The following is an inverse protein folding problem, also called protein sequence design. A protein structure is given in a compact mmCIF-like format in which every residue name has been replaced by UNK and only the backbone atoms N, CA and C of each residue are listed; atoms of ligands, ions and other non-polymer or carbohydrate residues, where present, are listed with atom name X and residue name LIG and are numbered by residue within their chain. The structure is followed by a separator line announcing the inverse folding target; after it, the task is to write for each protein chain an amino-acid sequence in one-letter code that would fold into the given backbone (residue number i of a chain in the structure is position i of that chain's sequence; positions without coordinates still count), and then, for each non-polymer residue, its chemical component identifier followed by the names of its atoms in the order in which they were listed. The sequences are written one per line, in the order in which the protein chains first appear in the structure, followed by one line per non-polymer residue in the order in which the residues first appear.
data_IF_117952135325
#
_entry.id   IF_117952135325
#
_cell.length_a   1.000
_cell.length_b   1.000
_cell.length_c   1.000
_cell.angle_alpha   90.00
_cell.angle_beta   90.00
_cell.angle_gamma   90.00
#
_symmetry.space_group_name_H-M   'P 1'
#
loop_
_entity.id
_entity.type
_entity.pdbx_description
1 polymer ?
#
# COMPACT_ATOMS: atom_id res chain seq x y z
N UNK A 1 4.90 -23.29 31.94
CA UNK A 1 5.23 -21.84 31.41
C UNK A 1 4.05 -21.65 30.45
N UNK A 2 2.95 -20.33 30.82
CA UNK A 2 2.03 -19.94 30.31
C UNK A 2 2.39 -19.04 29.53
N UNK A 3 2.66 -19.60 27.60
CA UNK A 3 3.02 -18.43 26.47
C UNK A 3 1.94 -17.19 26.64
N UNK A 4 2.15 -16.50 26.89
CA UNK A 4 1.83 -14.80 27.18
C UNK A 4 1.07 -14.68 25.72
N UNK A 5 0.07 -14.70 25.12
CA UNK A 5 -0.76 -14.31 24.32
C UNK A 5 -0.32 -12.43 23.95
N UNK A 6 0.95 -12.48 22.87
CA UNK A 6 1.31 -10.87 22.28
C UNK A 6 -0.30 -10.14 22.14
N UNK A 7 -1.02 -9.11 22.75
CA UNK A 7 -1.51 -8.51 22.25
C UNK A 7 -1.65 -7.93 20.87
N UNK A 8 -2.29 -8.02 19.81
CA UNK A 8 -2.09 -7.51 18.42
C UNK A 8 -2.49 -6.16 18.29
N UNK A 9 -2.15 -4.96 18.85
CA UNK A 9 -2.55 -3.69 18.60
C UNK A 9 -2.48 -3.57 17.33
N UNK A 10 -3.69 -3.45 16.47
CA UNK A 10 -4.39 -2.90 14.91
C UNK A 10 -4.19 -1.40 15.25
N UNK A 11 -3.94 -0.77 13.96
CA UNK A 11 -4.20 0.65 13.60
C UNK A 11 -4.98 0.85 12.35
N UNK A 12 -6.73 1.14 12.51
CA UNK A 12 -6.97 1.63 10.84
C UNK A 12 -6.41 2.80 10.88
N UNK A 13 -6.35 3.40 9.23
CA UNK A 13 -5.68 4.10 8.59
C UNK A 13 -6.77 4.34 7.07
N UNK A 14 -7.06 5.65 6.62
CA UNK A 14 -7.77 5.64 5.42
C UNK A 14 -6.94 6.10 4.76
N UNK A 15 -6.71 5.91 3.70
CA UNK A 15 -6.26 6.97 2.06
C UNK A 15 -6.81 8.21 1.65
N UNK A 16 -6.24 9.31 1.98
CA UNK A 16 -6.87 10.29 1.53
C UNK A 16 -7.52 10.66 0.20
N UNK A 17 -6.64 9.22 -0.92
CA UNK A 17 -7.06 9.47 -2.23
C UNK A 17 -8.05 8.65 -2.49
N UNK A 18 -8.00 7.64 -2.26
CA UNK A 18 -9.03 6.32 -3.01
C UNK A 18 -10.01 6.22 -1.93
N UNK A 19 -10.00 6.72 -0.19
CA UNK A 19 -11.30 6.52 0.32
C UNK A 19 -10.91 4.61 0.98
N UNK A 20 -9.73 4.00 1.07
CA UNK A 20 -9.56 2.90 0.85
C UNK A 20 -9.19 2.48 2.44
N UNK A 21 -9.45 1.59 3.45
CA UNK A 21 -9.33 1.77 5.02
C UNK A 21 -8.17 1.04 4.73
N UNK A 22 -7.04 0.96 5.58
CA UNK A 22 -5.93 -0.21 5.72
C UNK A 22 -5.85 -0.35 7.01
N UNK A 23 -5.64 -2.00 7.19
CA UNK A 23 -5.56 -2.24 8.93
C UNK A 23 -3.71 -2.34 8.91
N UNK A 24 -3.00 -1.23 9.82
CA UNK A 24 -1.98 -2.17 10.53
C UNK A 24 -1.63 -2.10 11.31
N UNK A 25 -0.34 -3.22 11.65
CA UNK A 25 0.19 -3.50 12.93
C UNK A 25 1.29 -2.68 13.36
N UNK A 26 1.61 -1.50 12.52
CA UNK A 26 2.49 -0.57 13.32
C UNK A 26 1.68 0.56 13.02
N UNK A 27 2.15 1.74 13.75
CA UNK A 27 1.80 2.77 14.04
C UNK A 27 2.50 3.90 13.06
N UNK A 28 2.07 4.42 12.33
CA UNK A 28 2.04 5.05 11.17
C UNK A 28 2.68 6.69 11.99
N UNK A 29 4.09 7.09 11.79
CA UNK A 29 4.06 8.44 12.60
C UNK A 29 3.77 9.51 11.94
N UNK A 30 3.27 9.32 10.22
CA UNK A 30 2.57 10.67 9.50
C UNK A 30 1.27 9.93 9.10
N UNK A 31 0.26 9.95 9.50
CA UNK A 31 -1.06 9.17 8.82
C UNK A 31 -1.31 10.08 8.05
N UNK A 32 -1.45 11.37 7.80
CA UNK A 32 -2.21 12.30 6.51
C UNK A 32 -1.62 11.95 5.73
N UNK A 33 -0.49 11.41 5.26
CA UNK A 33 0.93 11.75 4.39
C UNK A 33 0.44 9.79 3.77
N UNK A 34 -0.53 8.99 4.65
CA UNK A 34 -0.65 7.62 3.79
C UNK A 34 -1.29 7.45 2.56
N UNK A 35 -1.04 6.89 1.23
CA UNK A 35 -1.76 6.65 0.40
C UNK A 35 -1.70 5.23 -0.21
N UNK A 36 -2.45 4.70 -0.77
CA UNK A 36 -2.70 3.35 -1.05
C UNK A 36 -1.23 3.24 -2.01
N UNK A 37 -0.63 1.85 -2.25
CA UNK A 37 0.19 1.64 -2.82
C UNK A 37 0.00 1.69 -4.67
N UNK A 38 -1.14 1.82 -4.95
CA UNK A 38 -1.89 1.81 -6.28
C UNK A 38 -1.53 3.44 -6.53
N UNK A 39 -2.41 4.30 -5.26
CA UNK A 39 -2.00 5.71 -6.30
C UNK A 39 -0.96 6.16 -5.96
N UNK A 40 0.22 5.53 -5.39
CA UNK A 40 1.56 5.91 -5.34
C UNK A 40 1.76 5.61 -6.38
N UNK A 41 2.21 4.29 -7.16
CA UNK A 41 2.30 4.30 -8.48
C UNK A 41 1.73 4.70 -9.95
N UNK A 42 0.62 5.09 -9.46
CA UNK A 42 0.12 5.90 -10.86
C UNK A 42 0.60 7.79 -10.25
N UNK A 43 0.85 8.27 -9.46
CA UNK A 43 1.77 9.59 -9.16
C UNK A 43 2.92 9.37 -9.97
N UNK A 44 3.62 7.85 -9.65
CA UNK A 44 4.96 7.65 -10.17
C UNK A 44 5.31 6.93 -11.15
N UNK A 45 5.00 6.94 -12.27
CA UNK A 45 5.03 5.52 -13.45
C UNK A 45 6.57 5.52 -13.64
N UNK A 46 7.29 6.27 -13.54
CA UNK A 46 8.54 6.30 -14.15
C UNK A 46 9.30 5.41 -12.59
N UNK A 47 8.68 5.10 -11.64
CA UNK A 47 9.53 4.56 -10.69
C UNK A 47 8.52 3.12 -10.52
N UNK A 48 7.42 3.06 -11.47
CA UNK A 48 6.82 1.29 -11.37
C UNK A 48 7.45 0.03 -11.71
N UNK A 49 8.23 -0.45 -10.85
CA UNK A 49 8.92 -1.56 -10.83
C UNK A 49 8.09 -2.77 -10.25
N UNK A 50 6.57 -2.67 -10.52
CA UNK A 50 6.13 -4.24 -10.84
C UNK A 50 6.12 -4.69 -11.68
N UNK A 51 6.16 -6.02 -11.98
CA UNK A 51 6.84 -6.93 -12.50
C UNK A 51 5.75 -7.21 -14.20
N UNK A 52 5.95 -7.73 -14.93
CA UNK A 52 5.61 -7.56 -16.36
C UNK A 52 4.07 -8.07 -16.32
N UNK A 53 4.06 -9.27 -15.74
CA UNK A 53 2.67 -10.10 -15.50
C UNK A 53 2.15 -9.29 -14.33
N UNK A 54 2.26 -8.42 -13.19
CA UNK A 54 1.30 -7.97 -12.42
C UNK A 54 1.09 -6.50 -13.62
N UNK A 55 1.75 -6.02 -14.25
CA UNK A 55 1.33 -4.57 -15.17
C UNK A 55 0.61 -4.97 -16.29
N UNK A 56 0.72 -6.40 -16.50
CA UNK A 56 -0.45 -6.69 -17.97
C UNK A 56 -1.67 -7.31 -16.95
N UNK A 57 -2.06 -7.74 -15.82
CA UNK A 57 -3.08 -7.90 -14.81
C UNK A 57 -3.73 -6.90 -14.89
N UNK A 58 -3.11 -5.36 -14.42
CA UNK A 58 -3.65 -4.40 -14.51
C UNK A 58 -3.60 -3.22 -15.69
N UNK A 59 -3.83 -3.75 -16.87
CA UNK A 59 -3.86 -3.29 -18.14
C UNK A 59 -2.81 -2.04 -18.34
N UNK A 60 -1.94 -1.73 -17.78
CA UNK A 60 -0.30 -1.20 -17.97
C UNK A 60 0.09 -1.26 -19.13
N UNK A 61 -0.21 -0.52 -20.44
CA UNK A 61 0.58 -0.99 -21.87
C UNK A 61 2.05 -0.67 -21.53
N UNK A 62 2.60 -1.61 -21.05
CA UNK A 62 4.59 -1.59 -21.09
C UNK A 62 4.43 -0.53 -22.79
N UNK A 63 4.47 0.85 -22.40
CA UNK A 63 5.35 1.39 -23.32
C UNK A 63 7.12 1.11 -23.09
N UNK A 64 7.57 0.74 -24.06
CA UNK A 64 8.96 0.14 -24.43
C UNK A 64 8.75 1.61 -24.89
N UNK A 65 10.02 2.45 -24.44
CA UNK A 65 10.41 3.55 -25.31
C UNK A 65 11.83 3.17 -25.18
#
# INVERSE_FOLDING_TARGET
MARRKKEKTTYKYECNLTGEEYILTAKADNPEELMSVKAWYEMNPDKDDRPDDVKKKLGLEISES
#
